data_IF_106798187888
#
_entry.id   IF_106798187888
#
_cell.length_a   1.000
_cell.length_b   1.000
_cell.length_c   1.000
_cell.angle_alpha   90.00
_cell.angle_beta   90.00
_cell.angle_gamma   90.00
#
_symmetry.space_group_name_H-M   'P 1'
#
loop_
_entity.id
_entity.type
_entity.pdbx_description
1 polymer ?
#
# COMPACT_ATOMS: atom_id res chain seq x y z
N UNK A 1 16.07 30.73 3.74
CA UNK A 1 17.48 29.97 2.95
C UNK A 1 18.41 31.58 3.08
N UNK A 2 19.62 31.48 3.41
CA UNK A 2 20.95 31.93 2.88
C UNK A 2 21.22 30.97 1.84
N UNK A 3 21.88 31.40 1.26
CA UNK A 3 22.52 31.09 0.18
C UNK A 3 23.75 29.95 0.86
N UNK A 4 23.40 28.98 0.91
CA UNK A 4 24.63 27.72 1.13
C UNK A 4 25.33 26.94 0.44
N UNK A 5 26.01 27.36 -0.59
CA UNK A 5 26.22 26.06 -1.92
C UNK A 5 25.89 24.61 -1.48
N UNK A 6 24.69 24.02 -2.59
CA UNK A 6 24.69 23.14 -2.76
C UNK A 6 25.69 21.98 -3.17
N UNK A 7 26.47 21.64 -2.01
CA UNK A 7 27.30 20.94 -2.01
C UNK A 7 26.85 19.22 -1.89
N UNK A 8 25.93 18.81 -3.44
CA UNK A 8 25.33 18.09 -3.29
C UNK A 8 25.91 16.74 -2.82
N UNK A 9 27.07 16.46 -1.96
CA UNK A 9 27.59 15.33 -1.16
C UNK A 9 27.83 15.46 0.84
N UNK A 10 27.01 16.39 0.67
CA UNK A 10 26.94 16.40 2.12
C UNK A 10 26.14 15.49 2.41
N UNK A 11 26.33 14.89 4.24
CA UNK A 11 24.95 14.23 4.44
C UNK A 11 23.86 14.92 5.05
N UNK A 12 22.82 14.64 3.99
CA UNK A 12 21.58 15.08 4.11
C UNK A 12 20.50 13.84 3.70
N UNK A 13 19.31 14.54 4.57
CA UNK A 13 18.03 13.76 4.39
C UNK A 13 17.55 14.12 3.17
N UNK A 14 17.42 15.60 2.87
CA UNK A 14 17.05 15.56 1.23
C UNK A 14 18.10 14.74 -0.12
N UNK A 15 19.38 14.68 0.21
CA UNK A 15 19.98 14.39 -0.77
C UNK A 15 19.64 12.64 -0.81
N UNK A 16 19.42 12.12 0.33
CA UNK A 16 19.10 10.33 0.41
C UNK A 16 17.85 10.89 0.00
N UNK A 17 16.51 11.05 0.15
CA UNK A 17 15.36 10.71 -0.83
C UNK A 17 15.23 11.26 -1.81
N UNK A 18 16.22 12.25 -2.64
CA UNK A 18 16.34 12.44 -3.80
C UNK A 18 16.97 11.23 -4.78
N UNK A 19 17.73 10.53 -3.85
CA UNK A 19 18.55 9.70 -4.76
C UNK A 19 17.87 8.62 -4.36
N UNK A 20 17.24 8.17 -3.36
CA UNK A 20 16.35 7.10 -3.36
C UNK A 20 15.21 7.28 -3.95
N UNK A 21 14.60 7.59 -4.62
CA UNK A 21 13.64 8.27 -5.70
C UNK A 21 14.36 8.28 -7.34
N UNK A 22 15.04 8.86 -7.80
CA UNK A 22 15.73 8.92 -8.56
C UNK A 22 16.44 7.67 -9.43
N UNK A 23 17.02 6.78 -8.12
CA UNK A 23 17.57 5.03 -8.79
C UNK A 23 16.50 5.02 -8.20
N UNK A 24 14.66 4.34 -8.20
CA UNK A 24 14.33 3.39 -7.54
C UNK A 24 14.11 2.44 -8.76
N UNK A 25 14.14 3.12 -9.65
CA UNK A 25 13.93 2.00 -11.53
C UNK A 25 14.76 1.15 -11.08
N UNK A 26 16.19 1.13 -10.23
CA UNK A 26 17.21 0.18 -10.35
C UNK A 26 17.00 -0.71 -9.22
N UNK A 27 16.15 -1.07 -8.33
CA UNK A 27 15.73 -1.55 -7.93
C UNK A 27 15.19 -2.67 -7.81
N UNK A 28 15.32 -4.37 -7.18
CA UNK A 28 15.14 -5.68 -7.42
C UNK A 28 15.24 -6.17 -8.79
N UNK A 29 16.17 -5.13 -9.77
CA UNK A 29 16.52 -5.15 -11.40
C UNK A 29 17.88 -5.77 -11.39
N UNK A 30 18.62 -4.51 -10.40
CA UNK A 30 20.40 -5.13 -10.69
C UNK A 30 20.57 -5.28 -8.96
N UNK A 31 19.89 -4.96 -8.10
CA UNK A 31 20.17 -5.34 -6.93
C UNK A 31 19.13 -4.62 -5.80
N UNK A 32 19.04 -5.21 -4.76
CA UNK A 32 18.58 -4.23 -3.50
C UNK A 32 19.32 -2.96 -3.11
N UNK A 33 18.44 -1.84 -3.61
CA UNK A 33 18.83 -0.68 -3.24
C UNK A 33 18.81 -0.07 -1.97
N UNK A 34 19.99 0.31 -1.15
CA UNK A 34 19.86 0.64 -0.16
C UNK A 34 19.99 2.41 -0.30
N UNK A 35 18.59 2.39 0.65
CA UNK A 35 18.39 4.16 0.71
C UNK A 35 19.26 4.48 1.78
N UNK A 36 19.58 4.14 2.48
CA UNK A 36 20.47 4.63 3.77
C UNK A 36 19.80 4.17 4.94
N UNK A 37 19.98 4.54 6.34
CA UNK A 37 19.64 4.17 7.43
C UNK A 37 18.11 5.38 7.57
N UNK A 38 17.03 5.30 8.12
CA UNK A 38 15.84 5.55 8.52
C UNK A 38 16.00 6.23 10.16
N UNK A 39 16.44 7.62 10.52
CA UNK A 39 16.80 7.73 11.74
C UNK A 39 15.66 8.23 12.35
N UNK A 40 15.21 7.36 13.56
CA UNK A 40 13.78 7.28 14.40
C UNK A 40 14.30 8.29 15.91
N UNK A 41 15.76 8.46 15.94
CA UNK A 41 15.99 9.01 17.22
C UNK A 41 15.68 10.48 17.07
N UNK A 42 15.77 11.05 18.38
CA UNK A 42 15.24 12.27 18.63
C UNK A 42 16.47 13.12 19.05
N UNK A 43 17.89 12.28 19.03
CA UNK A 43 18.93 13.33 18.52
C UNK A 43 19.20 14.01 17.29
N UNK A 44 18.45 14.08 16.59
CA UNK A 44 18.44 14.25 15.28
C UNK A 44 17.40 15.61 15.40
N UNK A 45 17.98 16.28 14.12
CA UNK A 45 17.13 18.02 14.10
C UNK A 45 16.07 17.41 13.19
N UNK A 46 15.57 16.26 13.19
CA UNK A 46 14.38 15.75 11.93
C UNK A 46 12.96 16.36 12.80
N UNK A 47 11.89 16.37 12.25
CA UNK A 47 10.71 16.81 12.13
C UNK A 47 10.39 15.27 12.27
N UNK A 48 8.74 15.16 12.67
CA UNK A 48 7.68 13.94 12.94
C UNK A 48 7.63 13.61 11.58
N UNK A 49 7.08 15.00 10.83
CA UNK A 49 7.06 14.95 9.35
C UNK A 49 8.11 14.35 8.36
N UNK A 50 9.60 15.08 8.74
CA UNK A 50 10.61 14.73 8.25
C UNK A 50 10.52 12.68 7.86
N UNK A 51 10.71 12.59 9.38
CA UNK A 51 10.92 10.79 10.25
C UNK A 51 9.63 10.19 8.76
N UNK A 52 8.41 10.44 8.92
CA UNK A 52 7.49 9.96 8.23
C UNK A 52 7.71 9.81 6.63
N UNK A 53 7.81 11.53 6.05
CA UNK A 53 8.24 11.54 4.66
C UNK A 53 9.83 10.40 4.81
N UNK A 54 10.71 10.46 5.01
CA UNK A 54 11.45 8.92 5.09
C UNK A 54 11.45 7.82 5.17
N UNK A 55 10.44 7.40 5.74
CA UNK A 55 9.71 6.12 6.14
C UNK A 55 8.80 5.79 4.75
N UNK A 56 8.09 6.68 4.18
CA UNK A 56 7.26 6.03 3.47
C UNK A 56 7.76 5.88 1.80
N UNK A 57 9.56 7.07 1.59
CA UNK A 57 9.84 6.93 0.10
C UNK A 57 10.81 5.72 0.44
N UNK A 58 11.21 5.13 1.59
CA UNK A 58 12.33 3.50 1.89
C UNK A 58 10.72 2.82 1.83
N UNK A 59 9.41 2.80 2.35
CA UNK A 59 8.54 1.99 2.05
C UNK A 59 8.13 1.75 0.54
N UNK A 60 7.94 3.09 -0.22
CA UNK A 60 7.31 3.19 -1.75
C UNK A 60 8.37 2.47 -2.34
N UNK A 61 9.70 2.48 -2.19
CA UNK A 61 11.11 2.37 -3.14
C UNK A 61 11.17 0.64 -3.05
N UNK A 62 10.93 0.23 -1.47
CA UNK A 62 10.91 -1.01 -1.51
C UNK A 62 12.61 -1.69 -1.14
N UNK A 63 13.37 -0.84 -1.49
CA UNK A 63 14.98 -1.28 -0.94
C UNK A 63 15.10 -1.88 0.49
N UNK A 64 16.27 -1.34 0.87
CA UNK A 64 16.60 -1.74 2.36
C UNK A 64 15.88 -1.60 2.77
N UNK A 65 15.56 -1.99 4.67
CA UNK A 65 14.89 -1.33 5.53
C UNK A 65 16.44 -1.56 6.47
N UNK A 66 16.55 -0.06 6.95
CA UNK A 66 17.59 -0.03 8.24
C UNK A 66 17.33 1.11 9.13
N UNK A 67 17.36 0.88 9.59
CA UNK A 67 17.64 1.34 11.29
C UNK A 67 18.91 1.84 11.85
N UNK A 68 19.43 3.42 12.43
CA UNK A 68 20.50 3.33 12.96
C UNK A 68 20.37 4.41 14.19
N UNK A 69 20.04 3.57 15.16
CA UNK A 69 19.72 4.61 16.28
C UNK A 69 19.77 3.66 17.62
N UNK A 70 19.98 4.49 18.53
CA UNK A 70 20.02 3.54 19.94
C UNK A 70 18.06 3.72 20.07
N UNK A 71 18.03 2.00 20.08
CA UNK A 71 16.31 1.32 19.92
C UNK A 71 15.83 1.45 21.45
N UNK A 72 16.63 2.22 22.40
CA UNK A 72 16.33 1.85 23.91
C UNK A 72 15.88 3.47 24.37
N UNK A 73 16.10 4.11 23.45
CA UNK A 73 15.57 5.86 23.17
C UNK A 73 14.48 6.05 22.35
N UNK A 74 14.64 5.28 21.39
CA UNK A 74 13.43 5.75 20.40
C UNK A 74 12.53 5.60 21.17
N UNK A 75 11.28 6.85 20.96
CA UNK A 75 10.36 7.15 21.09
C UNK A 75 8.47 6.14 20.43
N UNK A 76 7.94 5.93 21.12
CA UNK A 76 6.74 5.05 20.31
C UNK A 76 6.37 5.02 19.37
N UNK A 77 6.15 6.61 19.40
CA UNK A 77 5.49 7.15 18.35
C UNK A 77 6.29 7.06 16.92
N UNK A 78 7.60 7.49 16.83
CA UNK A 78 8.64 6.91 16.12
C UNK A 78 8.95 5.65 15.64
N UNK A 79 9.08 4.88 16.63
CA UNK A 79 9.17 3.22 16.51
C UNK A 79 8.01 2.87 15.51
N UNK A 80 6.62 3.16 15.84
CA UNK A 80 5.35 2.77 14.91
C UNK A 80 5.50 3.62 13.82
N UNK A 81 5.99 4.45 12.94
CA UNK A 81 6.48 4.91 11.61
C UNK A 81 6.77 3.62 11.15
N UNK A 82 8.04 3.30 11.61
CA UNK A 82 8.95 1.83 11.27
C UNK A 82 8.25 1.00 11.34
N UNK A 83 7.81 0.39 12.48
CA UNK A 83 6.43 -1.12 12.26
C UNK A 83 4.84 -1.01 11.32
N UNK A 84 4.65 0.41 10.53
CA UNK A 84 3.82 0.38 10.00
C UNK A 84 4.19 0.26 8.61
N UNK A 85 5.44 0.41 8.37
CA UNK A 85 6.34 0.22 6.77
C UNK A 85 7.08 -1.20 6.63
N UNK A 86 7.17 -2.03 7.86
CA UNK A 86 7.55 -3.13 7.94
C UNK A 86 6.67 -4.14 7.82
N UNK A 87 7.13 -5.54 6.90
CA UNK A 87 8.19 -6.00 6.47
C UNK A 87 7.77 -5.05 5.02
N UNK A 88 8.84 -4.63 4.55
CA UNK A 88 8.82 -4.22 3.12
C UNK A 88 8.48 -5.11 1.98
N UNK A 89 7.94 -3.74 1.20
CA UNK A 89 7.54 -4.97 0.27
C UNK A 89 8.79 -5.37 -1.10
N UNK A 90 8.68 -6.40 -2.01
CA UNK A 90 9.61 -6.30 -2.93
C UNK A 90 9.52 -5.79 -4.25
N UNK A 91 8.43 -4.87 -4.46
CA UNK A 91 8.14 -4.10 -5.48
C UNK A 91 8.71 -2.86 -5.22
N UNK A 92 8.92 -2.27 -6.47
CA UNK A 92 9.91 -0.54 -6.39
C UNK A 92 8.43 0.54 -7.62
N UNK A 93 7.84 1.59 -6.30
CA UNK A 93 7.20 2.34 -6.87
C UNK A 93 8.12 3.10 -8.09
N UNK A 94 7.00 3.84 -9.05
CA UNK A 94 7.56 4.75 -10.47
C UNK A 94 7.06 6.08 -9.99
N UNK A 95 8.41 6.85 -9.67
CA UNK A 95 8.31 8.61 -9.80
C UNK A 95 7.64 8.84 -10.87
N UNK A 96 6.61 9.48 -11.03
CA UNK A 96 5.64 9.77 -12.03
C UNK A 96 6.01 11.29 -12.48
N UNK A 97 6.68 11.86 -11.53
CA UNK A 97 7.28 13.87 -11.76
C UNK A 97 8.70 13.72 -12.12
N UNK A 98 9.26 12.38 -12.30
CA UNK A 98 10.87 12.80 -12.64
C UNK A 98 11.57 13.29 -13.64
N UNK A 99 10.90 13.03 -14.38
CA UNK A 99 11.43 14.17 -15.83
C UNK A 99 10.49 15.67 -15.89
N UNK A 100 9.93 15.83 -14.77
CA UNK A 100 9.06 17.43 -14.68
C UNK A 100 9.10 17.90 -13.34
N UNK A 101 10.18 17.34 -12.68
CA UNK A 101 10.46 17.88 -11.04
C UNK A 101 10.45 19.24 -10.99
N UNK A 102 9.64 20.44 -10.40
CA UNK A 102 9.85 21.84 -10.15
C UNK A 102 10.80 22.23 -8.81
N UNK A 103 11.05 21.29 -7.68
CA UNK A 103 11.77 21.09 -6.43
C UNK A 103 13.02 20.65 -6.55
N UNK A 104 13.82 21.32 -7.24
CA UNK A 104 15.72 20.89 -7.68
C UNK A 104 15.64 19.34 -8.37
N UNK A 105 15.06 18.80 -9.12
CA UNK A 105 15.18 17.48 -8.97
C UNK A 105 14.44 16.11 -7.76
N UNK A 106 13.55 16.79 -7.28
CA UNK A 106 13.13 16.10 -6.57
C UNK A 106 11.82 15.26 -6.71
N UNK A 107 11.72 14.30 -7.42
CA UNK A 107 9.94 13.63 -7.07
C UNK A 107 9.46 13.55 -6.44
N UNK A 108 8.27 14.34 -6.21
CA UNK A 108 7.14 14.37 -5.68
C UNK A 108 6.05 13.62 -5.57
N UNK A 109 5.35 12.58 -6.59
CA UNK A 109 4.63 11.97 -6.68
C UNK A 109 5.30 10.33 -7.05
N UNK A 110 5.39 9.65 -5.96
CA UNK A 110 4.99 7.57 -6.61
C UNK A 110 3.80 6.86 -6.27
N UNK A 111 4.21 6.08 -7.28
CA UNK A 111 2.98 4.77 -7.50
C UNK A 111 3.28 3.69 -7.31
N UNK A 112 2.62 2.74 -6.83
CA UNK A 112 2.32 1.14 -7.01
C UNK A 112 0.96 1.01 -7.23
N UNK A 113 0.88 -0.40 -8.11
CA UNK A 113 -0.58 -0.70 -8.28
C UNK A 113 -0.30 -2.26 -7.05
N UNK A 114 -1.62 -2.64 -7.02
CA UNK A 114 -1.78 -3.49 -6.11
C UNK A 114 -3.22 -4.07 -6.47
N UNK A 115 -3.08 -5.68 -6.66
CA UNK A 115 -3.90 -6.46 -7.67
C UNK A 115 -3.83 -7.98 -6.69
N UNK A 116 -5.12 -8.73 -6.53
CA UNK A 116 -5.52 -9.67 -6.26
C UNK A 116 -4.98 -11.24 -7.00
N UNK A 117 -4.58 -12.00 -6.19
CA UNK A 117 -4.03 -13.02 -6.99
C UNK A 117 -4.51 -13.97 -8.05
N UNK A 118 -4.75 -14.32 -9.07
CA UNK A 118 -5.44 -14.96 -9.81
C UNK A 118 -6.05 -16.14 -9.78
N UNK A 119 -6.99 -16.77 -9.67
CA UNK A 119 -7.03 -18.42 -9.49
C UNK A 119 -5.93 -19.66 -9.61
N UNK A 120 -5.24 -18.77 -11.43
CA UNK A 120 -4.29 -19.81 -11.61
C UNK A 120 -3.14 -19.52 -10.81
N UNK A 121 -2.85 -18.47 -10.73
CA UNK A 121 -1.43 -18.44 -9.49
C UNK A 121 -1.52 -19.52 -8.41
N UNK A 122 -2.96 -19.97 -7.65
CA UNK A 122 -3.33 -20.42 -6.86
C UNK A 122 -2.62 -21.91 -7.50
N UNK A 123 -2.34 -22.42 -8.25
CA UNK A 123 -2.36 -23.35 -9.04
C UNK A 123 -0.50 -24.41 -8.85
N UNK A 124 0.01 -23.67 -8.78
CA UNK A 124 1.67 -24.57 -8.69
C UNK A 124 2.10 -24.23 -7.07
N UNK A 125 2.02 -24.49 -6.09
CA UNK A 125 1.88 -25.20 -5.24
C UNK A 125 1.53 -26.67 -4.69
N UNK A 126 1.82 -27.51 -6.15
CA UNK A 126 2.34 -29.02 -5.82
C UNK A 126 3.49 -28.95 -5.92
N UNK A 127 4.73 -28.87 -4.80
CA UNK A 127 5.71 -29.52 -4.88
C UNK A 127 6.00 -30.01 -3.39
N UNK A 128 4.78 -31.34 -3.67
CA UNK A 128 5.40 -31.54 -1.99
C UNK A 128 6.62 -31.57 -1.11
N UNK A 129 7.14 -31.17 0.33
CA UNK A 129 8.17 -31.46 0.84
C UNK A 129 8.60 -32.70 0.61
N UNK A 130 9.86 -33.12 0.34
CA UNK A 130 10.09 -34.44 0.62
C UNK A 130 10.17 -34.94 2.29
N UNK A 131 9.14 -35.88 2.82
CA UNK A 131 9.54 -36.03 3.94
C UNK A 131 10.70 -36.62 4.52
N UNK A 132 12.18 -35.89 4.17
CA UNK A 132 13.43 -36.49 5.01
C UNK A 132 13.45 -36.87 6.56
N UNK A 133 12.55 -37.75 7.16
CA UNK A 133 12.30 -38.27 8.69
C UNK A 133 13.89 -38.49 9.13
N UNK A 134 14.47 -37.48 9.74
CA UNK A 134 15.71 -37.60 10.75
C UNK A 134 14.89 -37.27 12.38
N UNK A 135 14.26 -37.99 13.01
CA UNK A 135 14.27 -38.18 14.38
C UNK A 135 16.18 -37.96 15.00
N UNK A 136 16.30 -37.36 15.86
CA UNK A 136 17.01 -36.69 17.55
C UNK A 136 17.07 -35.86 17.84
N UNK A 137 16.53 -35.42 19.45
CA UNK A 137 16.97 -34.53 20.17
C UNK A 137 18.45 -34.02 20.20
N UNK A 138 18.37 -32.51 20.25
CA UNK A 138 18.81 -31.91 21.29
C UNK A 138 19.11 -30.54 21.19
N UNK A 139 19.21 -29.94 22.61
CA UNK A 139 18.91 -28.48 22.79
C UNK A 139 19.81 -27.81 22.39
N UNK A 140 19.71 -26.60 21.78
CA UNK A 140 19.98 -25.06 21.10
C UNK A 140 20.30 -24.18 20.15
N UNK A 141 18.56 -23.80 20.12
CA UNK A 141 18.59 -22.49 19.23
C UNK A 141 19.88 -21.67 18.95
N UNK A 142 20.39 -21.92 17.79
CA UNK A 142 21.41 -20.35 17.43
C UNK A 142 20.39 -19.78 16.73
N UNK A 143 20.60 -18.27 16.93
CA UNK A 143 19.69 -16.95 16.53
C UNK A 143 20.16 -17.26 15.27
N UNK A 144 21.10 -17.78 13.89
CA UNK A 144 21.23 -18.02 12.95
C UNK A 144 20.47 -18.99 12.20
N UNK A 145 19.95 -19.90 12.95
CA UNK A 145 18.35 -20.42 12.27
C UNK A 145 17.47 -19.86 12.69
N UNK A 146 17.18 -18.54 12.73
CA UNK A 146 16.02 -18.55 13.36
C UNK A 146 16.04 -17.58 11.89
N UNK A 147 17.26 -16.72 11.70
CA UNK A 147 17.52 -15.56 10.89
C UNK A 147 17.43 -16.31 9.50
N UNK A 148 18.06 -16.97 9.22
CA UNK A 148 17.77 -18.11 8.13
C UNK A 148 16.53 -18.27 7.61
N UNK A 149 15.81 -18.87 8.82
CA UNK A 149 14.06 -18.93 8.30
C UNK A 149 13.44 -17.77 8.29
N UNK A 150 13.47 -16.82 8.99
CA UNK A 150 12.80 -15.70 8.42
C UNK A 150 13.52 -15.27 7.29
N UNK A 151 14.34 -15.08 7.27
CA UNK A 151 14.99 -15.09 5.51
C UNK A 151 14.39 -15.54 4.24
N UNK A 152 14.46 -17.24 4.46
CA UNK A 152 13.72 -17.90 3.41
C UNK A 152 12.25 -17.55 3.22
N UNK A 153 11.83 -17.04 4.40
CA UNK A 153 10.05 -16.48 4.86
C UNK A 153 9.77 -15.58 3.77
N UNK A 154 10.91 -14.96 3.72
CA UNK A 154 10.86 -13.40 2.62
C UNK A 154 10.93 -13.79 1.09
N UNK A 155 12.30 -14.56 1.26
CA UNK A 155 12.28 -14.99 -0.13
C UNK A 155 11.04 -15.32 -1.18
N UNK A 156 10.64 -16.96 -0.29
CA UNK A 156 9.41 -17.42 -0.83
C UNK A 156 8.27 -16.42 -1.15
N UNK A 157 8.04 -15.29 -0.40
CA UNK A 157 6.32 -14.66 -0.40
C UNK A 157 6.82 -13.82 -1.76
N UNK A 158 8.00 -13.79 -2.45
CA UNK A 158 8.43 -12.12 -3.25
C UNK A 158 9.41 -13.15 -4.06
N UNK A 159 8.75 -14.41 -4.69
CA UNK A 159 9.72 -14.09 -5.96
C UNK A 159 9.35 -13.91 -7.15
N UNK A 160 10.25 -13.21 -7.83
CA UNK A 160 9.97 -13.05 -9.10
C UNK A 160 10.20 -14.49 -9.73
N UNK A 161 9.32 -15.11 -10.61
CA UNK A 161 9.50 -16.46 -11.08
C UNK A 161 9.56 -15.95 -12.65
N UNK A 162 10.72 -16.01 -12.93
CA UNK A 162 10.80 -15.43 -14.56
C UNK A 162 10.41 -17.00 -15.16
N UNK A 163 8.97 -17.25 -14.71
CA UNK A 163 8.60 -18.29 -15.92
C UNK A 163 8.12 -18.18 -17.50
N UNK A 164 8.21 -16.78 -17.85
CA UNK A 164 8.40 -16.18 -19.22
C UNK A 164 9.70 -15.69 -19.41
N UNK A 165 10.98 -15.55 -20.23
CA UNK A 165 12.18 -14.57 -20.84
C UNK A 165 11.13 -13.67 -21.45
N UNK A 166 9.73 -13.46 -21.94
CA UNK A 166 9.06 -12.56 -22.69
C UNK A 166 8.62 -11.53 -21.67
N UNK A 167 9.76 -10.98 -20.87
CA UNK A 167 9.24 -9.26 -19.67
C UNK A 167 8.80 -8.34 -20.93
N UNK A 168 7.40 -8.55 -21.20
CA UNK A 168 6.70 -6.82 -21.91
C UNK A 168 7.39 -6.26 -20.59
N UNK A 169 8.39 -4.93 -21.25
CA UNK A 169 8.43 -3.49 -20.82
C UNK A 169 7.59 -2.86 -19.92
N UNK A 170 6.42 -3.04 -20.70
CA UNK A 170 5.04 -2.41 -20.47
C UNK A 170 4.42 -2.83 -19.02
N UNK A 171 4.87 -4.36 -18.62
CA UNK A 171 4.15 -5.05 -17.54
C UNK A 171 4.20 -4.71 -16.79
N UNK A 172 3.35 -3.78 -15.70
CA UNK A 172 3.21 -3.58 -14.15
C UNK A 172 3.84 -4.51 -13.18
N UNK A 173 3.82 -5.76 -13.21
CA UNK A 173 4.19 -7.23 -12.49
C UNK A 173 5.37 -6.43 -11.69
N UNK A 174 6.40 -6.17 -12.49
CA UNK A 174 7.67 -4.92 -11.25
C UNK A 174 7.36 -3.82 -10.58
N UNK A 175 6.16 -3.29 -10.37
CA UNK A 175 5.67 -2.48 -9.38
C UNK A 175 4.61 -2.88 -9.29
N UNK A 176 3.71 -4.21 -8.70
CA UNK A 176 2.43 -4.50 -8.71
C UNK A 176 2.43 -5.17 -7.31
N UNK A 177 1.64 -4.85 -6.19
CA UNK A 177 1.78 -5.59 -5.42
C UNK A 177 1.01 -7.02 -5.36
N UNK A 178 1.06 -7.97 -5.14
CA UNK A 178 0.13 -9.32 -5.16
C UNK A 178 -0.55 -9.28 -3.97
N UNK A 179 -1.92 -9.51 -3.63
CA UNK A 179 -2.41 -9.34 -2.22
C UNK A 179 -3.42 -10.77 -2.46
N UNK A 180 -4.40 -10.88 -1.21
CA UNK A 180 -4.84 -12.00 -1.03
C UNK A 180 -6.38 -11.44 -1.70
N UNK A 181 -6.47 -13.10 -2.52
CA UNK A 181 -8.19 -12.85 -3.48
C UNK A 181 -9.17 -12.15 -2.43
N UNK A 182 -10.27 -11.95 -2.95
CA UNK A 182 -11.29 -10.76 -2.83
C UNK A 182 -11.25 -9.36 -2.30
N UNK A 183 -9.95 -8.80 -2.81
CA UNK A 183 -9.42 -7.54 -2.42
C UNK A 183 -9.54 -6.76 -3.44
N UNK A 184 -9.60 -7.21 -4.67
CA UNK A 184 -9.72 -6.43 -5.58
C UNK A 184 -8.62 -5.87 -6.59
N UNK A 185 -8.25 -4.76 -6.84
CA UNK A 185 -7.24 -3.97 -7.11
C UNK A 185 -7.52 -2.42 -7.07
N UNK A 186 -5.77 -1.67 -6.67
CA UNK A 186 -6.25 -0.31 -6.14
C UNK A 186 -4.36 0.35 -6.37
N UNK A 187 -4.62 1.69 -6.52
CA UNK A 187 -3.47 2.21 -6.78
C UNK A 187 -3.16 2.73 -5.49
N UNK A 188 -1.87 2.51 -5.32
CA UNK A 188 -0.90 3.49 -4.13
C UNK A 188 -0.40 4.32 -4.66
N UNK A 189 -0.47 5.50 -3.97
CA UNK A 189 0.13 7.09 -4.39
C UNK A 189 0.76 7.71 -3.15
N UNK A 190 2.20 7.97 -3.25
CA UNK A 190 2.81 8.89 -2.51
C UNK A 190 2.94 10.32 -2.65
N UNK A 191 2.08 11.45 -1.99
CA UNK A 191 2.14 12.95 -2.31
C UNK A 191 3.06 13.24 -1.14
N UNK A 192 4.41 14.02 -1.56
CA UNK A 192 5.48 14.63 -0.99
C UNK A 192 5.16 15.97 -1.04
N UNK A 193 5.04 17.07 0.06
CA UNK A 193 5.78 18.20 -0.32
C UNK A 193 7.04 18.77 0.34
N UNK A 194 7.75 19.11 -0.61
CA UNK A 194 9.36 19.41 -0.16
C UNK A 194 9.73 21.06 0.03
N UNK A 195 8.61 21.57 -0.15
CA UNK A 195 8.78 23.12 0.00
C UNK A 195 8.91 23.67 2.22
N UNK A 196 9.61 24.17 2.02
CA UNK A 196 9.80 24.76 3.65
C UNK A 196 8.76 25.24 4.68
N UNK A 197 7.40 25.52 3.21
CA UNK A 197 6.08 25.90 4.02
C UNK A 197 4.75 25.19 3.39
N UNK A 198 3.70 24.80 4.02
CA UNK A 198 2.67 24.30 3.55
C UNK A 198 2.14 24.54 2.48
N UNK A 199 1.91 23.25 1.57
CA UNK A 199 1.58 23.57 -0.04
C UNK A 199 -0.15 22.71 -0.02
N UNK A 200 -0.56 23.36 -1.17
CA UNK A 200 -1.53 22.28 -1.75
C UNK A 200 -1.21 21.91 -2.98
N UNK A 201 -0.93 20.62 -2.80
CA UNK A 201 -0.74 19.51 -3.90
C UNK A 201 -1.88 19.45 -5.19
N UNK A 202 -1.46 19.48 -5.87
CA UNK A 202 -2.27 19.32 -7.11
C UNK A 202 -2.36 18.05 -7.62
N UNK A 203 -2.59 16.82 -7.90
CA UNK A 203 -2.79 15.77 -8.99
C UNK A 203 -3.40 15.23 -9.56
N UNK A 204 -3.50 15.60 -10.91
CA UNK A 204 -4.83 15.01 -11.78
C UNK A 204 -4.97 13.56 -11.75
N UNK A 205 -6.35 13.51 -11.05
CA UNK A 205 -7.00 12.41 -10.34
C UNK A 205 -7.39 11.40 -11.49
N UNK A 206 -7.48 11.47 -12.94
CA UNK A 206 -6.81 10.69 -14.16
C UNK A 206 -5.67 10.16 -14.32
N UNK A 207 -4.70 10.76 -13.96
CA UNK A 207 -3.46 10.37 -14.03
C UNK A 207 -2.73 9.29 -13.03
N UNK A 208 -3.71 9.38 -11.74
CA UNK A 208 -3.16 8.39 -10.63
C UNK A 208 -3.74 6.90 -10.71
N UNK A 209 -5.11 6.83 -11.78
CA UNK A 209 -6.06 5.87 -11.97
C UNK A 209 -6.55 5.35 -13.41
N UNK A 210 -5.78 5.47 -14.08
CA UNK A 210 -5.42 4.80 -15.10
C UNK A 210 -4.55 3.21 -15.20
N UNK A 211 -5.69 2.59 -15.76
CA UNK A 211 -5.33 1.36 -15.72
C UNK A 211 -5.07 0.63 -16.43
N UNK A 212 -4.21 1.44 -17.49
CA UNK A 212 -3.00 1.00 -18.90
C UNK A 212 -2.48 1.87 -19.22
N UNK A 213 -1.44 1.38 -19.81
CA UNK A 213 -0.76 2.38 -21.06
C UNK A 213 -1.37 2.45 -22.10
N UNK A 214 -2.47 1.65 -22.44
CA UNK A 214 -3.78 1.56 -23.84
C UNK A 214 -4.76 2.77 -23.00
N UNK A 215 -4.92 3.20 -21.81
CA UNK A 215 -5.88 4.29 -21.30
C UNK A 215 -5.10 5.65 -21.53
N UNK A 216 -3.69 5.71 -20.89
CA UNK A 216 -3.16 6.75 -21.80
C UNK A 216 -3.37 7.03 -22.89
N UNK A 217 -3.05 5.95 -23.96
CA UNK A 217 -3.25 6.57 -25.27
C UNK A 217 -4.36 6.82 -26.04
N UNK A 218 -5.37 6.20 -25.25
CA UNK A 218 -7.20 6.62 -25.28
C UNK A 218 -7.24 8.65 -24.88
N UNK A 219 -6.55 8.88 -24.38
CA UNK A 219 -6.14 10.24 -23.77
C UNK A 219 -5.83 10.91 -24.50
N UNK A 220 -5.18 11.12 -25.38
CA UNK A 220 -4.25 11.86 -25.71
C UNK A 220 -3.23 12.27 -26.81
N UNK A 221 -3.24 10.43 -27.61
CA UNK A 221 -1.84 9.72 -28.77
C UNK A 221 -2.58 9.46 -29.71
N UNK A 222 -2.44 9.91 -31.14
CA UNK A 222 -3.26 9.16 -32.46
C UNK A 222 -3.03 7.50 -32.37
N UNK A 223 -3.86 7.47 -32.18
CA UNK A 223 -3.99 5.82 -32.47
C UNK A 223 -3.66 5.47 -34.39
N UNK A 224 -2.55 4.22 -33.90
CA UNK A 224 -2.29 3.16 -35.01
C UNK A 224 -3.35 2.41 -35.02
N UNK A 225 -4.25 2.08 -35.79
CA UNK A 225 -5.36 0.76 -36.14
C UNK A 225 -4.22 -0.18 -35.77
N UNK A 226 -5.10 -1.24 -34.55
CA UNK A 226 -5.17 -2.62 -34.96
C UNK A 226 -5.65 -3.45 -33.83
N UNK A 227 -7.09 -3.62 -33.82
CA UNK A 227 -7.66 -5.15 -32.97
C UNK A 227 -8.25 -4.94 -31.61
N UNK A 228 -9.36 -4.37 -31.66
CA UNK A 228 -10.38 -4.36 -30.52
C UNK A 228 -11.37 -5.68 -30.84
N UNK A 229 -10.81 -6.63 -30.60
CA UNK A 229 -12.07 -7.91 -30.93
C UNK A 229 -12.81 -7.50 -28.96
N UNK A 230 -14.32 -7.16 -29.37
CA UNK A 230 -14.59 -7.33 -28.34
C UNK A 230 -14.85 -8.45 -27.63
N UNK A 231 -14.68 -9.29 -26.65
CA UNK A 231 -15.60 -9.99 -25.76
C UNK A 231 -15.23 -9.88 -24.52
N UNK A 232 -15.35 -8.90 -23.86
CA UNK A 232 -15.72 -9.05 -22.15
C UNK A 232 -16.89 -7.95 -21.89
N UNK A 233 -17.76 -7.85 -21.65
CA UNK A 233 -18.28 -6.80 -20.87
C UNK A 233 -17.96 -6.85 -19.21
N UNK A 234 -17.53 -5.00 -19.15
CA UNK A 234 -17.95 -5.25 -17.42
C UNK A 234 -16.28 -3.84 -17.20
N UNK A 235 -15.81 -3.81 -18.29
CA UNK A 235 -14.17 -1.89 -18.01
C UNK A 235 -15.41 -1.06 -17.15
N UNK A 236 -16.08 -0.64 -18.08
CA UNK A 236 -16.88 0.36 -18.31
C UNK A 236 -17.64 1.08 -17.21
N UNK A 237 -18.95 -0.10 -16.57
CA UNK A 237 -19.58 -0.44 -15.46
C UNK A 237 -19.32 -0.09 -13.85
N UNK A 238 -17.72 -0.34 -13.82
CA UNK A 238 -17.16 -0.66 -12.27
C UNK A 238 -16.58 0.82 -12.10
N UNK A 239 -16.46 1.71 -13.00
CA UNK A 239 -15.57 3.08 -12.89
C UNK A 239 -16.81 4.11 -12.44
N UNK A 240 -18.28 3.96 -12.71
CA UNK A 240 -19.35 4.90 -12.61
C UNK A 240 -19.69 4.73 -11.40
N UNK A 241 -19.44 4.28 -10.30
CA UNK A 241 -19.74 4.61 -9.16
C UNK A 241 -18.47 5.45 -8.30
N UNK A 242 -17.71 5.99 -8.98
CA UNK A 242 -16.49 6.49 -8.08
C UNK A 242 -15.77 5.79 -7.16
N UNK A 243 -15.14 6.17 -6.66
CA UNK A 243 -13.98 5.94 -5.88
C UNK A 243 -14.11 5.68 -4.10
N UNK A 244 -12.98 4.73 -3.51
CA UNK A 244 -12.99 5.07 -2.44
C UNK A 244 -11.33 5.53 -2.29
N UNK A 245 -11.17 6.70 -1.25
CA UNK A 245 -9.71 6.82 -1.03
C UNK A 245 -9.72 6.74 0.32
N UNK A 246 -8.30 6.68 0.75
CA UNK A 246 -7.83 5.98 2.10
C UNK A 246 -6.57 7.03 2.26
N UNK A 247 -6.08 7.66 3.62
CA UNK A 247 -5.20 8.24 3.64
C UNK A 247 -4.63 7.27 4.73
N UNK A 248 -3.27 6.71 4.48
CA UNK A 248 -2.85 5.99 5.51
C UNK A 248 -2.14 6.75 6.84
N UNK A 249 -1.25 7.75 6.29
CA UNK A 249 -0.51 8.27 7.48
C UNK A 249 -1.92 8.95 8.72
N UNK A 250 -2.67 9.75 7.83
CA UNK A 250 -3.77 10.44 8.93
C UNK A 250 -4.98 9.25 8.80
N UNK A 251 -4.91 7.86 8.24
CA UNK A 251 -6.02 6.85 8.74
C UNK A 251 -7.28 7.99 8.60
N UNK A 252 -7.31 8.29 7.35
CA UNK A 252 -8.34 9.18 7.10
C UNK A 252 -9.52 8.11 5.56
N UNK A 253 -10.88 8.28 5.47
CA UNK A 253 -11.56 7.95 4.32
C UNK A 253 -12.21 9.12 3.94
N UNK A 254 -12.17 8.86 2.62
CA UNK A 254 -13.28 9.93 1.58
C UNK A 254 -13.57 8.35 0.32
N UNK A 255 -15.04 9.22 -0.08
CA UNK A 255 -15.04 9.09 -1.20
C UNK A 255 -15.23 9.55 -2.58
N UNK A 256 -15.07 9.66 -3.36
CA UNK A 256 -14.64 10.20 -4.62
C UNK A 256 -15.71 9.71 -5.89
N UNK A 257 -16.90 10.49 -5.69
CA UNK A 257 -17.21 10.67 -7.14
C UNK A 257 -16.80 10.36 -8.78
N UNK A 258 -17.27 9.74 -9.93
CA UNK A 258 -16.80 9.18 -11.01
C UNK A 258 -16.53 10.75 -11.83
N UNK A 259 -17.96 11.55 -11.50
CA UNK A 259 -17.94 12.55 -11.91
C UNK A 259 -16.47 13.83 -11.99
N UNK A 260 -15.55 13.36 -10.69
CA UNK A 260 -14.63 14.22 -10.34
C UNK A 260 -13.19 13.48 -11.55
N UNK A 261 -13.77 12.21 -12.07
CA UNK A 261 -12.57 11.96 -12.89
C UNK A 261 -13.12 12.65 -14.18
N UNK A 262 -14.40 12.34 -14.89
CA UNK A 262 -15.00 13.10 -15.86
C UNK A 262 -14.40 14.65 -15.91
N UNK A 263 -14.51 15.49 -15.10
CA UNK A 263 -14.49 16.73 -14.66
C UNK A 263 -13.09 17.00 -15.21
N UNK A 264 -11.55 16.05 -15.05
CA UNK A 264 -10.57 15.97 -14.84
C UNK A 264 -10.35 17.18 -13.51
N UNK A 265 -10.90 16.73 -12.33
CA UNK A 265 -10.77 17.46 -11.15
C UNK A 265 -9.75 16.77 -10.23
N UNK A 266 -8.80 17.64 -9.94
CA UNK A 266 -7.22 17.35 -9.31
C UNK A 266 -7.71 16.53 -7.87
N UNK A 267 -6.85 15.96 -7.58
CA UNK A 267 -6.80 15.16 -6.60
C UNK A 267 -5.91 16.27 -5.02
N UNK A 268 -6.83 17.09 -4.47
CA UNK A 268 -5.86 18.04 -3.54
C UNK A 268 -5.95 17.97 -2.29
N UNK A 269 -4.49 17.85 -2.08
CA UNK A 269 -3.69 17.36 -0.22
C UNK A 269 -3.06 18.59 -0.03
N UNK A 270 -3.16 19.46 1.26
CA UNK A 270 -2.76 20.29 1.94
C UNK A 270 -1.87 19.55 2.82
N UNK A 271 -0.36 19.31 2.55
CA UNK A 271 0.78 18.94 3.20
C UNK A 271 1.73 20.15 3.86
N UNK A 272 1.65 19.86 5.46
CA UNK A 272 2.65 20.62 5.95
C UNK A 272 4.32 20.74 4.96
N UNK A 273 5.34 21.35 5.56
CA UNK A 273 6.28 21.85 5.17
C UNK A 273 7.20 20.06 4.89
N UNK A 274 7.76 19.65 4.15
CA UNK A 274 8.56 18.35 4.48
C UNK A 274 7.93 17.15 4.70
N UNK A 275 6.32 17.24 4.78
CA UNK A 275 5.45 16.20 4.69
C UNK A 275 5.07 15.23 3.66
N UNK A 276 4.96 13.84 3.89
CA UNK A 276 4.51 13.30 2.89
C UNK A 276 2.98 12.22 3.59
N UNK A 277 1.87 11.68 2.64
CA UNK A 277 0.73 10.88 2.85
C UNK A 277 0.94 9.98 1.49
N UNK A 278 0.53 9.20 1.93
CA UNK A 278 0.34 7.60 1.02
C UNK A 278 -1.54 7.24 1.14
N UNK A 279 -1.69 7.81 -0.08
CA UNK A 279 -3.08 7.20 -1.09
C UNK A 279 -3.40 6.10 -1.21
N UNK A 280 -4.78 5.32 -1.06
CA UNK A 280 -5.34 4.19 -1.51
C UNK A 280 -6.16 4.38 -2.24
N UNK A 281 -6.39 4.47 -3.25
CA UNK A 281 -7.18 4.88 -4.72
C UNK A 281 -7.97 3.52 -5.35
N UNK A 282 -9.13 2.94 -4.83
CA UNK A 282 -9.86 2.11 -4.96
C UNK A 282 -11.20 2.22 -6.32
N UNK A 283 -11.39 1.49 -7.08
CA UNK A 283 -12.48 1.91 -7.56
C UNK A 283 -13.84 1.37 -6.83
N UNK A 284 -15.01 1.88 -6.47
CA UNK A 284 -15.92 1.52 -5.09
C UNK A 284 -16.74 0.50 -6.59
N UNK A 285 -17.58 -0.45 -5.50
CA UNK A 285 -18.42 -1.24 -6.13
C UNK A 285 -19.33 -1.61 -5.17
N UNK A 286 -20.65 -0.82 -5.51
CA UNK A 286 -21.81 -0.96 -4.58
C UNK A 286 -22.49 -2.01 -3.72
N UNK A 287 -22.86 -3.37 -4.73
CA UNK A 287 -22.97 -4.49 -4.49
C UNK A 287 -22.16 -5.22 -3.38
N UNK A 288 -20.85 -4.92 -3.70
CA UNK A 288 -20.10 -5.74 -2.73
C UNK A 288 -19.28 -5.02 -1.31
N UNK A 289 -18.96 -5.80 -0.54
CA UNK A 289 -17.92 -5.56 0.72
C UNK A 289 -16.86 -5.58 0.05
N UNK A 290 -16.33 -4.24 0.47
CA UNK A 290 -14.63 -4.25 0.33
C UNK A 290 -14.04 -3.43 1.09
N UNK A 291 -12.51 -4.37 0.86
CA UNK A 291 -11.31 -3.84 2.23
C UNK A 291 -10.84 -2.45 1.81
N UNK A 292 -11.09 -1.84 2.49
CA UNK A 292 -10.36 -0.06 2.06
C UNK A 292 -9.29 0.26 2.26
N UNK A 293 -8.62 -0.07 3.83
CA UNK A 293 -7.48 -0.74 4.13
C UNK A 293 -7.10 -0.78 5.42
N UNK A 294 -6.00 -0.11 6.08
CA UNK A 294 -5.69 0.03 7.29
C UNK A 294 -4.33 0.83 7.54
N UNK A 295 -5.02 1.31 8.98
CA UNK A 295 -3.02 1.83 9.26
C UNK A 295 -2.15 0.81 10.14
N UNK A 296 -1.99 -0.46 9.93
CA UNK A 296 -1.09 -1.49 9.99
C UNK A 296 0.04 -1.25 9.47
N UNK A 297 -0.19 -1.46 7.87
CA UNK A 297 0.46 -1.32 6.77
C UNK A 297 0.56 -0.12 5.42
N UNK A 298 1.45 -0.18 5.42
CA UNK A 298 1.47 1.05 4.19
C UNK A 298 0.81 0.77 3.06
N UNK A 299 0.77 -0.82 2.49
CA UNK A 299 0.54 -1.02 1.35
C UNK A 299 -1.14 -1.01 1.03
N UNK A 300 -1.54 -1.26 2.22
CA UNK A 300 -3.18 -1.76 2.43
C UNK A 300 -3.63 -2.96 2.24
N UNK A 301 -3.28 -3.77 2.60
CA UNK A 301 -3.41 -5.13 1.61
C UNK A 301 -2.27 -6.49 2.48
N UNK A 302 -0.98 -6.07 2.33
CA UNK A 302 -0.01 -6.89 2.40
C UNK A 302 -0.62 -8.07 3.87
N UNK A 303 -1.09 -7.34 5.32
CA UNK A 303 -1.29 -7.65 6.56
C UNK A 303 -2.73 -8.68 6.32
N UNK A 304 -3.35 -8.46 4.79
CA UNK A 304 -4.52 -9.45 4.98
C UNK A 304 -4.21 -10.59 4.45
N UNK A 305 -4.75 -12.07 5.28
CA UNK A 305 -4.17 -12.85 4.37
C UNK A 305 -5.43 -14.00 4.21
N UNK A 306 -7.00 -13.23 4.22
CA UNK A 306 -7.67 -13.96 3.65
C UNK A 306 -8.99 -12.95 3.53
N UNK A 307 -9.91 -12.95 2.59
CA UNK A 307 -11.25 -11.98 3.13
C UNK A 307 -12.21 -12.68 2.19
N UNK A 308 -13.29 -12.56 3.08
CA UNK A 308 -14.40 -13.71 2.59
C UNK A 308 -15.46 -12.85 3.17
N UNK A 309 -16.62 -12.75 1.98
CA UNK A 309 -18.06 -12.19 1.85
C UNK A 309 -18.80 -12.41 1.46
N UNK A 310 -20.01 -12.51 2.04
CA UNK A 310 -21.26 -12.42 1.04
C UNK A 310 -22.43 -11.57 1.61
N UNK A 311 -23.91 -11.89 1.03
CA UNK A 311 -24.98 -10.67 1.34
C UNK A 311 -24.94 -10.79 3.19
N UNK A 312 -24.39 -11.85 3.78
CA UNK A 312 -24.99 -11.52 5.36
C UNK A 312 -23.96 -11.74 6.37
N UNK A 313 -22.41 -11.40 5.60
CA UNK A 313 -20.93 -11.36 6.39
C UNK A 313 -19.75 -10.80 5.36
N UNK A 314 -18.87 -10.29 6.25
CA UNK A 314 -17.99 -10.21 5.70
C UNK A 314 -16.81 -10.95 7.10
N UNK A 315 -16.12 -11.66 6.35
CA UNK A 315 -15.07 -12.20 7.12
C UNK A 315 -13.82 -11.96 6.58
N UNK A 316 -12.48 -11.27 7.28
CA UNK A 316 -11.39 -11.00 7.44
C UNK A 316 -10.20 -11.73 8.16
N UNK A 317 -9.28 -12.56 8.01
CA UNK A 317 -8.14 -12.62 8.51
C UNK A 317 -6.98 -11.91 8.62
N UNK A 318 -6.22 -11.46 9.52
CA UNK A 318 -5.02 -10.67 9.01
C UNK A 318 -3.65 -11.61 9.29
N UNK A 319 -2.77 -11.95 8.70
CA UNK A 319 -1.20 -12.37 9.16
C UNK A 319 -0.80 -11.84 10.12
N UNK A 320 -0.40 -13.03 11.00
CA UNK A 320 -0.08 -12.73 12.57
C UNK A 320 1.31 -13.00 12.88
N UNK A 321 2.14 -12.76 11.87
CA UNK A 321 3.84 -13.00 11.41
C UNK A 321 4.47 -11.25 12.05
N UNK A 322 3.73 -10.67 12.68
CA UNK A 322 3.80 -9.29 13.49
C UNK A 322 3.03 -8.48 14.09
N UNK A 323 3.19 -8.13 15.49
CA UNK A 323 2.72 -7.69 16.52
C UNK A 323 2.53 -6.62 15.98
N UNK A 324 1.17 -5.89 15.79
CA UNK A 324 0.46 -5.00 15.40
C UNK A 324 -0.87 -4.41 15.74
N UNK A 325 -0.49 -3.32 16.13
CA UNK A 325 -2.25 -2.55 16.47
C UNK A 325 -2.65 -1.74 15.64
N UNK A 326 -3.81 -1.37 15.56
CA UNK A 326 -4.60 -0.48 14.71
C UNK A 326 -6.15 -0.30 14.46
N UNK A 327 -6.48 0.29 13.42
CA UNK A 327 -7.44 -0.19 12.30
C UNK A 327 -7.68 -0.54 11.13
N UNK A 328 -8.62 -1.28 10.83
CA UNK A 328 -9.17 -1.59 9.37
C UNK A 328 -10.43 -1.14 9.25
N UNK A 329 -10.56 -0.67 7.49
CA UNK A 329 -11.42 -0.11 7.25
C UNK A 329 -12.57 -0.80 6.30
N UNK A 330 -13.94 -0.65 6.55
CA UNK A 330 -14.20 -2.05 5.24
C UNK A 330 -15.30 -0.91 4.74
N UNK A 331 -15.95 -1.39 3.46
CA UNK A 331 -17.11 -1.15 2.94
C UNK A 331 -17.95 -1.77 3.24
N UNK A 332 -19.68 -1.83 3.64
CA UNK A 332 -20.24 -2.67 3.46
C UNK A 332 -21.24 -2.27 2.73
N UNK A 333 -22.29 -2.89 1.57
CA UNK A 333 -23.42 -2.50 1.15
C UNK A 333 -24.45 -2.46 1.86
N UNK A 334 -25.26 -1.15 2.13
CA UNK A 334 -26.42 -1.24 2.61
C UNK A 334 -27.17 -1.93 2.43
N UNK A 335 -27.78 -3.28 3.06
CA UNK A 335 -28.76 -4.47 3.28
C UNK A 335 -29.21 -4.58 4.59
N UNK A 336 -29.92 -5.29 4.75
CA UNK A 336 -31.64 -6.07 5.45
C UNK A 336 -30.32 -6.44 6.37
N UNK A 337 -30.89 -5.80 8.18
CA UNK A 337 -29.71 -6.67 9.33
C UNK A 337 -28.79 -5.45 9.37
N UNK A 338 -28.15 -4.68 8.63
CA UNK A 338 -26.59 -4.30 9.08
C UNK A 338 -26.91 -3.07 10.05
N UNK A 339 -27.97 -2.93 10.54
CA UNK A 339 -28.35 -1.83 11.30
C UNK A 339 -27.68 -2.92 13.15
N UNK A 340 -28.37 -4.49 12.75
CA UNK A 340 -28.39 -5.40 13.97
C UNK A 340 -27.24 -6.09 13.83
N UNK A 341 -25.78 -5.57 12.87
CA UNK A 341 -24.51 -6.66 12.65
C UNK A 341 -23.92 -6.64 13.86
N UNK A 342 -23.69 -8.03 14.14
CA UNK A 342 -22.70 -8.23 15.42
C UNK A 342 -21.44 -8.08 14.67
N UNK A 343 -20.30 -7.62 15.51
CA UNK A 343 -19.14 -7.39 14.47
C UNK A 343 -18.29 -8.03 15.49
N UNK A 344 -17.48 -8.94 15.61
CA UNK A 344 -16.40 -9.37 16.64
C UNK A 344 -15.18 -9.74 15.99
N UNK A 345 -13.74 -9.72 16.89
CA UNK A 345 -12.57 -9.30 16.95
C UNK A 345 -11.80 -10.80 17.62
N UNK A 346 -11.90 -11.89 16.70
CA UNK A 346 -11.44 -13.21 16.77
C UNK A 346 -12.59 -13.47 19.00
N UNK A 347 -13.64 -13.42 17.84
CA UNK A 347 -14.73 -14.03 18.69
C UNK A 347 -15.37 -13.16 19.99
N UNK A 348 -14.32 -12.07 20.06
CA UNK A 348 -14.99 -11.51 21.32
C UNK A 348 -15.98 -9.80 20.75
N UNK A 349 -16.80 -9.30 21.21
CA UNK A 349 -17.73 -8.36 20.44
C UNK A 349 -16.15 -7.17 20.05
N UNK A 350 -16.51 -6.47 18.70
CA UNK A 350 -15.25 -5.86 18.12
C UNK A 350 -15.74 -4.29 18.83
N UNK A 351 -14.89 -3.26 19.04
CA UNK A 351 -14.87 -1.91 18.44
C UNK A 351 -15.17 -1.67 17.25
N UNK A 352 -16.06 -0.88 16.94
CA UNK A 352 -16.93 -0.81 15.37
C UNK A 352 -17.49 1.23 15.55
N UNK A 353 -16.79 1.73 14.30
CA UNK A 353 -17.27 2.98 14.62
C UNK A 353 -17.30 3.00 12.86
N UNK A 354 -18.71 3.70 12.46
CA UNK A 354 -18.88 4.11 11.10
C UNK A 354 -18.19 5.20 10.67
N UNK A 355 -17.41 5.48 10.36
CA UNK A 355 -16.54 6.41 9.41
C UNK A 355 -17.35 7.17 8.07
N UNK A 356 -17.83 6.85 7.82
CA UNK A 356 -18.73 7.06 6.52
C UNK A 356 -20.24 6.31 5.91
N UNK A 357 -20.73 7.06 4.90
CA UNK A 357 -21.69 6.78 4.44
C UNK A 357 -21.74 7.24 2.73
N UNK A 358 -21.09 6.63 1.91
CA UNK A 358 -20.47 6.98 0.74
C UNK A 358 -21.87 6.28 -0.32
N UNK A 359 -22.12 7.19 -1.32
CA UNK A 359 -23.66 7.75 -1.93
C UNK A 359 -23.19 7.24 -3.49
N UNK A 360 -23.47 5.94 -4.29
CA UNK A 360 -22.82 5.26 -5.27
C UNK A 360 -23.73 5.40 -6.51
N UNK A 361 -25.10 6.50 -6.22
CA UNK A 361 -26.49 6.36 -7.07
C UNK A 361 -27.14 6.89 -6.33
N UNK A 362 -28.35 6.20 -7.34
CA UNK A 362 -29.99 6.33 -6.88
C UNK A 362 -30.05 4.93 -5.98
N UNK A 363 -29.93 4.92 -4.54
CA UNK A 363 -30.43 3.52 -3.98
C UNK A 363 -29.23 2.67 -3.77
N UNK A 364 -27.79 3.22 -4.46
CA UNK A 364 -26.66 2.15 -4.10
C UNK A 364 -26.09 3.13 -2.66
N UNK A 365 -25.16 2.30 -1.66
CA UNK A 365 -24.86 2.88 -0.62
C UNK A 365 -24.69 2.40 -0.20
N UNK A 366 -24.03 2.57 1.51
CA UNK A 366 -23.57 1.97 2.68
C UNK A 366 -22.91 2.08 3.27
N UNK A 367 -22.04 1.62 4.32
CA UNK A 367 -21.01 2.54 5.39
C UNK A 367 -19.79 1.97 5.30
N UNK A 368 -18.89 3.10 5.38
CA UNK A 368 -17.21 2.23 5.88
C UNK A 368 -17.42 2.64 7.51
N UNK A 369 -17.01 1.41 7.71
CA UNK A 369 -16.75 0.69 9.31
C UNK A 369 -15.34 0.58 9.29
N UNK A 370 -15.06 1.53 10.94
CA UNK A 370 -13.65 1.16 10.97
C UNK A 370 -13.37 0.54 12.24
N UNK A 371 -12.56 -0.80 12.36
CA UNK A 371 -12.69 -1.93 13.50
C UNK A 371 -11.44 -1.99 14.13
N UNK A 372 -11.22 -1.84 15.32
CA UNK A 372 -10.53 -1.87 15.94
C UNK A 372 -9.59 -3.45 16.28
N UNK A 373 -8.34 -3.75 15.61
CA UNK A 373 -7.42 -5.09 15.80
C UNK A 373 -6.44 -5.06 16.01
N UNK A 374 -5.76 -6.28 16.60
CA UNK A 374 -4.49 -6.28 16.94
C UNK A 374 -4.22 -7.94 16.26
N UNK A 375 -2.73 -7.69 16.25
CA UNK A 375 -2.35 -9.46 15.75
C UNK A 375 -0.25 -9.30 16.49
N UNK A 376 -0.77 -10.90 16.13
CA UNK A 376 0.85 -11.24 17.24
C UNK A 376 0.58 -12.47 18.25
N UNK A 377 1.83 -13.38 18.86
CA UNK A 377 1.43 -14.29 19.62
C UNK A 377 0.33 -14.62 20.25
N UNK A 378 -0.03 -13.40 20.94
CA UNK A 378 -1.01 -13.34 21.64
C UNK A 378 -2.73 -12.50 21.35
N UNK A 379 -2.57 -11.90 20.25
CA UNK A 379 -3.72 -10.85 19.49
C UNK A 379 -3.99 -11.41 18.49
N UNK A 380 -5.44 -11.35 18.41
CA UNK A 380 -6.41 -11.55 17.55
C UNK A 380 -6.55 -11.03 16.08
N UNK A 381 -6.23 -11.40 14.92
CA UNK A 381 -6.50 -11.27 13.38
C UNK A 381 -7.29 -11.48 13.02
N UNK A 382 -9.11 -12.12 13.76
CA UNK A 382 -10.08 -12.33 12.74
C UNK A 382 -11.07 -11.41 13.36
N UNK A 383 -11.67 -10.55 11.94
CA UNK A 383 -12.49 -9.57 12.01
C UNK A 383 -14.05 -10.28 11.63
N UNK A 384 -15.34 -10.69 12.51
CA UNK A 384 -16.15 -10.89 11.39
C UNK A 384 -17.54 -10.23 11.67
N UNK A 385 -18.20 -9.74 10.85
CA UNK A 385 -19.23 -9.15 10.66
C UNK A 385 -20.10 -10.09 10.16
N UNK A 386 -21.22 -10.21 11.00
CA UNK A 386 -22.68 -10.81 10.99
C UNK A 386 -24.07 -9.68 10.57
N UNK A 387 -25.05 -10.01 9.91
CA UNK A 387 -26.16 -9.61 9.87
C UNK A 387 -27.25 -10.42 9.62
#
# INVERSE_FOLDING_TARGET
MHNKSDNGTLPALRGMLRNTMSRSPFGHRWWHNDPDCILLGESTKLTDDEVVSAASVVAMTGGMFLLSDDMEKVSEARLSIAQRIFPLISVTAVPLDLHSTVNSGMPSILRLWCTEKSAEENGTENTTPESSTLCHTESGETPRKILREQASKIECEFIYSPGNMDVDPYSRERSCIRVASGLGSWTVVSLSNWLEHTAKLRVSFSALVSHSIDDFVATGAPRSLRSLTADSSSPREILEHGFHVFSFWSSEYVWIPHRTLEDNDPLIKKLKPHATEIFHIKPAEPSRAQYIGSDLHFSCGFEVDSFDWSDRHVKICLKNDYKKRGSIFLYVPECDGLNSAAVTVSGKPGRVEIVARPIMGENCGGRVLRVNVGTGENADGVVSILW
#
